data_IF_793606167884
#
_entry.id   IF_793606167884
#
_cell.length_a   1.000
_cell.length_b   1.000
_cell.length_c   1.000
_cell.angle_alpha   90.00
_cell.angle_beta   90.00
_cell.angle_gamma   90.00
#
_symmetry.space_group_name_H-M   'P 1'
#
loop_
_entity.id
_entity.type
_entity.pdbx_description
1 polymer ?
#
# COMPACT_ATOMS: atom_id res chain seq x y z
N UNK A 1 11.80 13.50 -1.80
CA UNK A 1 10.95 12.36 -1.78
C UNK A 1 9.85 12.42 -0.95
N UNK A 2 8.97 12.29 -1.22
CA UNK A 2 7.71 12.35 0.06
C UNK A 2 7.70 10.95 1.07
N UNK A 3 7.78 10.61 2.47
CA UNK A 3 7.87 9.88 3.10
C UNK A 3 6.42 8.93 2.63
N UNK A 4 6.41 7.78 2.80
CA UNK A 4 5.71 6.78 2.44
C UNK A 4 4.18 7.11 3.06
N UNK A 5 4.57 7.41 4.45
CA UNK A 5 2.75 7.70 5.20
C UNK A 5 2.38 9.14 4.52
N UNK A 6 3.00 9.89 3.70
CA UNK A 6 1.98 10.67 2.53
C UNK A 6 1.72 10.16 1.28
N UNK A 7 1.81 9.26 0.95
CA UNK A 7 1.41 8.72 -0.67
C UNK A 7 0.47 8.64 -0.47
N UNK A 8 -0.43 8.81 -1.48
CA UNK A 8 -1.87 7.61 -2.12
C UNK A 8 -1.73 6.39 -2.64
N UNK A 9 -2.76 5.83 -2.42
CA UNK A 9 -2.71 4.44 -3.15
C UNK A 9 -1.81 4.27 -3.97
N UNK A 10 -2.65 4.80 -5.27
CA UNK A 10 -1.81 4.81 -6.18
C UNK A 10 -0.13 5.30 -6.48
N UNK A 11 0.14 6.55 -6.32
CA UNK A 11 1.46 6.90 -6.25
C UNK A 11 2.55 5.74 -5.01
N UNK A 12 1.39 4.75 -3.90
CA UNK A 12 2.32 3.85 -2.95
C UNK A 12 2.44 2.05 -3.87
N UNK A 13 1.34 2.17 -4.77
CA UNK A 13 1.16 1.21 -5.79
C UNK A 13 2.22 1.05 -6.66
N UNK A 14 2.63 1.98 -7.41
CA UNK A 14 3.46 2.20 -8.14
C UNK A 14 4.69 2.41 -7.90
N UNK A 15 5.03 2.68 -6.93
CA UNK A 15 6.45 2.23 -6.39
C UNK A 15 6.64 1.08 -5.96
N UNK A 16 5.34 0.50 -5.28
CA UNK A 16 5.74 -0.56 -4.80
C UNK A 16 6.19 -1.88 -6.47
N UNK A 17 5.54 -1.52 -7.38
CA UNK A 17 5.70 -1.97 -8.68
C UNK A 17 7.36 -1.81 -9.01
N UNK A 18 7.69 -0.49 -8.59
CA UNK A 18 8.60 -0.54 -9.49
C UNK A 18 9.71 -1.16 -8.94
N UNK A 19 9.86 -1.30 -7.57
CA UNK A 19 10.66 -1.89 -6.27
C UNK A 19 10.77 -3.22 -6.60
N UNK A 20 9.65 -3.56 -7.04
CA UNK A 20 9.27 -5.48 -7.07
C UNK A 20 10.09 -5.82 -7.99
N UNK A 21 9.96 -5.11 -9.44
CA UNK A 21 10.73 -5.22 -10.76
C UNK A 21 12.08 -5.16 -10.52
N UNK A 22 12.56 -4.59 -9.61
CA UNK A 22 14.14 -3.99 -9.37
C UNK A 22 14.98 -5.02 -8.70
N UNK A 23 13.83 -6.12 -7.69
CA UNK A 23 13.86 -7.21 -7.15
C UNK A 23 14.27 -8.15 -7.61
N UNK A 24 13.28 -8.32 -8.95
CA UNK A 24 12.74 -9.53 -9.87
C UNK A 24 14.08 -9.31 -10.46
N UNK A 25 14.80 -8.72 -11.20
CA UNK A 25 15.60 -8.52 -12.26
C UNK A 25 17.08 -9.29 -11.86
N UNK A 26 16.95 -9.00 -10.47
CA UNK A 26 18.49 -9.36 -9.69
C UNK A 26 19.33 -8.47 -9.97
N UNK A 27 20.99 -9.16 -10.15
CA UNK A 27 21.83 -8.31 -9.99
C UNK A 27 22.18 -7.02 -8.98
N UNK A 28 22.09 -6.96 -8.00
CA UNK A 28 21.96 -6.06 -6.53
C UNK A 28 22.73 -6.29 -5.93
N UNK A 29 23.20 -5.82 -5.03
CA UNK A 29 23.89 -6.23 -3.96
C UNK A 29 23.27 -6.11 -2.80
N UNK A 30 23.55 -7.51 -1.88
CA UNK A 30 22.77 -7.59 -0.70
C UNK A 30 22.20 -6.34 0.04
N UNK A 31 23.02 -5.13 0.20
CA UNK A 31 22.42 -4.44 1.19
C UNK A 31 21.59 -3.48 0.18
N UNK A 32 21.89 -3.51 -1.26
CA UNK A 32 20.83 -2.54 -1.51
C UNK A 32 19.32 -3.41 -2.01
N UNK A 33 19.77 -4.61 -2.00
CA UNK A 33 18.62 -5.91 -1.96
C UNK A 33 17.93 -5.77 -0.95
N UNK A 34 18.27 -5.38 0.36
CA UNK A 34 17.80 -5.36 1.72
C UNK A 34 17.05 -4.39 1.68
N UNK A 35 17.30 -2.65 1.24
CA UNK A 35 17.05 -1.26 1.53
C UNK A 35 15.20 -1.48 0.58
N UNK A 36 15.58 -2.04 -0.59
CA UNK A 36 14.51 -1.97 -1.46
C UNK A 36 13.21 -3.27 -0.86
N UNK A 37 13.80 -4.47 0.07
CA UNK A 37 12.81 -4.88 0.27
C UNK A 37 12.20 -4.56 1.32
N UNK A 38 12.90 -3.72 2.24
CA UNK A 38 12.32 -2.82 3.77
C UNK A 38 11.51 -1.65 2.80
N UNK A 39 11.50 -1.22 1.97
CA UNK A 39 10.54 -0.01 1.25
C UNK A 39 9.70 -0.76 0.61
N UNK A 40 9.85 -1.81 0.33
CA UNK A 40 8.34 -2.69 -0.13
C UNK A 40 7.88 -3.01 0.87
N UNK A 41 8.30 -3.71 1.91
CA UNK A 41 7.62 -3.49 2.94
C UNK A 41 6.25 -2.53 3.65
N UNK A 42 7.67 -1.46 3.72
CA UNK A 42 6.31 0.03 3.59
C UNK A 42 5.16 0.39 3.65
N UNK A 43 5.67 0.15 1.72
CA UNK A 43 4.65 0.46 0.72
C UNK A 43 3.59 -0.62 0.42
N UNK A 44 3.79 -1.84 0.67
CA UNK A 44 2.91 -3.10 0.68
C UNK A 44 1.37 -2.44 2.31
N UNK A 45 2.07 -1.80 3.35
CA UNK A 45 1.90 -1.81 4.38
C UNK A 45 0.53 -0.72 4.18
N UNK A 46 1.57 0.32 3.67
CA UNK A 46 0.52 1.46 3.35
C UNK A 46 -0.61 1.44 2.15
N UNK A 47 -0.50 0.17 1.31
CA UNK A 47 -1.34 -0.13 0.25
C UNK A 47 -2.34 -0.52 1.13
N UNK A 48 -1.90 -1.68 2.20
CA UNK A 48 -3.40 -2.54 2.95
C UNK A 48 -3.93 -1.42 3.83
N UNK A 49 -3.50 -0.27 4.42
CA UNK A 49 -3.87 0.21 5.26
C UNK A 49 -5.13 1.67 4.38
N UNK A 50 -4.69 1.76 3.02
CA UNK A 50 -5.61 2.79 2.30
C UNK A 50 -6.88 1.61 2.10
N UNK A 51 -6.80 0.45 1.30
CA UNK A 51 -7.79 -0.57 1.34
C UNK A 51 -8.29 -0.98 2.49
N UNK A 52 -8.01 -0.92 3.80
CA UNK A 52 -8.58 -1.35 5.11
C UNK A 52 -9.57 -0.24 5.58
N UNK A 53 -9.20 1.07 5.41
CA UNK A 53 -9.80 2.34 5.67
C UNK A 53 -11.19 2.63 4.23
N UNK A 54 -10.87 2.15 2.78
CA UNK A 54 -11.82 1.92 1.95
C UNK A 54 -12.86 1.32 2.58
N UNK A 55 -12.51 0.06 2.95
CA UNK A 55 -13.47 -1.22 3.47
C UNK A 55 -14.14 -1.17 4.58
N UNK A 56 -13.70 -0.38 5.33
CA UNK A 56 -14.79 0.39 6.06
C UNK A 56 -15.54 1.09 6.24
N UNK A 57 -15.12 1.96 5.54
CA UNK A 57 -16.01 3.31 4.57
C UNK A 57 -17.33 2.78 3.82
N UNK A 58 -17.00 1.68 3.58
CA UNK A 58 -18.17 0.65 2.83
C UNK A 58 -19.08 0.14 3.69
N UNK A 59 -18.08 -0.37 4.38
CA UNK A 59 -18.99 -1.18 5.78
C UNK A 59 -19.80 -0.17 6.15
N UNK A 60 -19.67 1.03 6.86
CA UNK A 60 -20.31 2.30 7.56
C UNK A 60 -21.25 1.96 6.77
N UNK A 61 -21.08 2.56 5.49
CA UNK A 61 -22.49 3.26 4.84
C UNK A 61 -23.19 1.92 4.27
N UNK A 62 -23.18 1.11 4.46
CA UNK A 62 -24.37 -0.34 4.24
C UNK A 62 -24.76 -0.67 5.79
N UNK A 63 -24.06 -0.50 6.69
CA UNK A 63 -24.68 -0.15 8.27
C UNK A 63 -25.43 0.81 7.77
N UNK A 64 -25.17 2.28 8.12
CA UNK A 64 -26.55 3.22 7.79
C UNK A 64 -27.20 2.94 7.26
N UNK A 65 -27.60 2.09 5.89
CA UNK A 65 -28.75 1.93 5.21
C UNK A 65 -29.65 1.19 5.86
N UNK A 66 -28.86 0.46 6.08
CA UNK A 66 -29.97 -1.10 7.19
C UNK A 66 -30.65 -0.70 8.35
N UNK A 67 -29.91 0.16 9.01
CA UNK A 67 -30.17 0.80 9.98
C UNK A 67 -31.83 1.91 9.70
N UNK A 68 -31.79 2.58 8.59
CA UNK A 68 -32.66 3.93 8.48
C UNK A 68 -34.41 2.81 7.39
N UNK A 69 -34.28 1.37 7.33
CA UNK A 69 -35.16 0.51 7.00
C UNK A 69 -35.75 -0.06 8.27
N UNK A 70 -35.53 0.13 9.44
CA UNK A 70 -35.92 -0.68 11.19
C UNK A 70 -36.84 0.68 11.19
#
# INVERSE_FOLDING_TARGET
MKPISELGYEEAREELVAVVQQLEQGGLDLDTSLKLWERGEELAKRCEEHLAGARQRIEEALAAKDGDES
#
